data_IF_912856560765
#
_entry.id   IF_912856560765
#
_cell.length_a   1.000
_cell.length_b   1.000
_cell.length_c   1.000
_cell.angle_alpha   90.00
_cell.angle_beta   90.00
_cell.angle_gamma   90.00
#
_symmetry.space_group_name_H-M   'P 1'
#
loop_
_entity.id
_entity.type
_entity.pdbx_description
1 polymer ?
2 non-polymer ?
#
# COMPACT_ATOMS: atom_id res chain seq x y z
N UNK A 1 -11.50 -4.78 -26.33
CA UNK A 1 -10.81 -5.94 -26.89
C UNK A 1 -9.39 -6.08 -26.33
N UNK A 2 -8.92 -7.32 -26.27
CA UNK A 2 -7.56 -7.60 -25.83
C UNK A 2 -6.54 -6.81 -26.64
N UNK A 3 -6.73 -6.78 -27.97
CA UNK A 3 -5.72 -6.18 -28.84
C UNK A 3 -5.68 -4.67 -28.70
N UNK A 4 -6.85 -4.03 -28.58
CA UNK A 4 -6.87 -2.59 -28.33
C UNK A 4 -6.15 -2.25 -27.04
N UNK A 5 -6.33 -3.08 -26.01
CA UNK A 5 -5.70 -2.82 -24.73
C UNK A 5 -4.18 -2.96 -24.83
N UNK A 6 -3.72 -4.01 -25.50
CA UNK A 6 -2.29 -4.18 -25.74
C UNK A 6 -1.72 -2.99 -26.52
N UNK A 7 -2.48 -2.51 -27.52
CA UNK A 7 -2.04 -1.37 -28.30
C UNK A 7 -1.92 -0.12 -27.43
N UNK A 8 -2.91 0.13 -26.57
CA UNK A 8 -2.83 1.29 -25.69
C UNK A 8 -1.65 1.18 -24.74
N UNK A 9 -1.39 -0.02 -24.26
CA UNK A 9 -0.25 -0.18 -23.33
C UNK A 9 1.04 0.15 -24.07
N UNK A 10 1.19 -0.34 -25.29
CA UNK A 10 2.45 -0.13 -26.00
C UNK A 10 2.76 1.34 -26.23
N UNK A 11 1.84 2.26 -25.93
CA UNK A 11 2.07 3.68 -26.11
C UNK A 11 2.62 4.36 -24.86
N UNK A 12 2.68 3.67 -23.72
CA UNK A 12 3.15 4.30 -22.50
C UNK A 12 4.36 3.53 -21.95
N UNK A 13 4.42 2.23 -22.27
CA UNK A 13 5.51 1.41 -21.77
C UNK A 13 6.77 1.69 -22.57
N UNK A 14 7.90 1.43 -21.95
CA UNK A 14 9.18 1.56 -22.62
C UNK A 14 9.38 0.40 -23.58
N UNK A 15 9.81 0.64 -24.81
CA UNK A 15 9.80 -0.42 -25.83
C UNK A 15 10.94 -1.40 -25.64
N UNK A 16 10.82 -2.53 -26.31
CA UNK A 16 11.86 -3.53 -26.32
C UNK A 16 11.59 -4.68 -25.38
N UNK A 17 12.64 -5.48 -25.18
CA UNK A 17 12.55 -6.67 -24.35
C UNK A 17 13.46 -6.54 -23.13
N UNK A 18 12.90 -6.55 -21.92
CA UNK A 18 13.76 -6.50 -20.71
C UNK A 18 14.46 -7.82 -20.41
N UNK A 19 13.96 -8.94 -20.92
CA UNK A 19 14.67 -10.21 -20.77
C UNK A 19 16.04 -10.19 -21.43
N UNK A 20 16.36 -9.14 -22.17
CA UNK A 20 17.69 -9.01 -22.76
C UNK A 20 18.74 -8.81 -21.67
N UNK A 21 18.44 -8.01 -20.65
CA UNK A 21 19.42 -7.64 -19.64
C UNK A 21 19.07 -8.13 -18.24
N UNK A 22 18.08 -9.01 -18.10
CA UNK A 22 17.68 -9.56 -16.82
C UNK A 22 17.77 -11.07 -16.85
N UNK A 23 18.22 -11.66 -15.74
CA UNK A 23 18.27 -13.11 -15.60
C UNK A 23 18.21 -13.45 -14.11
N UNK A 24 18.25 -14.75 -13.82
CA UNK A 24 18.15 -15.25 -12.45
C UNK A 24 16.87 -14.78 -11.77
N UNK A 25 15.76 -14.85 -12.50
CA UNK A 25 14.47 -14.50 -11.91
C UNK A 25 14.19 -15.39 -10.71
N UNK A 26 13.98 -14.75 -9.56
CA UNK A 26 13.62 -15.43 -8.32
C UNK A 26 12.24 -14.94 -7.91
N UNK A 27 11.30 -15.87 -7.80
CA UNK A 27 9.93 -15.52 -7.43
C UNK A 27 9.84 -15.16 -5.95
N UNK A 28 9.13 -14.07 -5.66
CA UNK A 28 8.98 -13.61 -4.24
C UNK A 28 7.51 -13.44 -3.87
N UNK A 29 6.58 -13.30 -4.81
CA UNK A 29 5.20 -13.15 -4.36
C UNK A 29 4.19 -13.26 -5.47
N UNK A 30 2.92 -13.30 -5.06
CA UNK A 30 1.75 -13.25 -5.96
C UNK A 30 0.79 -12.24 -5.35
N UNK A 31 1.04 -10.97 -5.64
CA UNK A 31 0.43 -9.87 -4.89
C UNK A 31 -0.37 -8.98 -5.81
N UNK A 32 -1.60 -8.66 -5.39
CA UNK A 32 -2.57 -7.94 -6.21
C UNK A 32 -2.83 -8.64 -7.54
N UNK A 33 -2.39 -8.01 -8.63
CA UNK A 33 -2.77 -8.49 -9.97
C UNK A 33 -1.65 -9.20 -10.69
N UNK A 34 -0.62 -9.64 -9.98
CA UNK A 34 0.44 -10.33 -10.69
C UNK A 34 1.46 -10.91 -9.75
N UNK A 35 2.39 -11.68 -10.34
CA UNK A 35 3.50 -12.31 -9.57
C UNK A 35 4.65 -11.31 -9.56
N UNK A 36 5.47 -11.36 -8.52
CA UNK A 36 6.56 -10.43 -8.29
C UNK A 36 7.84 -11.22 -8.11
N UNK A 37 8.86 -10.89 -8.89
CA UNK A 37 10.12 -11.60 -8.98
C UNK A 37 11.27 -10.66 -8.70
N UNK A 38 12.47 -11.22 -8.58
CA UNK A 38 13.70 -10.47 -8.43
C UNK A 38 14.64 -10.88 -9.55
N UNK A 39 15.34 -9.91 -10.12
CA UNK A 39 16.32 -10.19 -11.16
C UNK A 39 17.54 -9.32 -10.98
N UNK A 40 18.66 -9.80 -11.51
CA UNK A 40 19.89 -9.04 -11.56
C UNK A 40 20.02 -8.35 -12.91
N UNK A 41 20.59 -7.14 -12.89
CA UNK A 41 20.85 -6.38 -14.10
C UNK A 41 22.28 -6.72 -14.51
N UNK A 42 22.42 -7.59 -15.51
CA UNK A 42 23.75 -8.10 -15.87
C UNK A 42 24.69 -6.98 -16.29
N UNK A 43 24.15 -5.87 -16.78
CA UNK A 43 25.04 -4.75 -17.21
C UNK A 43 25.68 -4.10 -15.99
N UNK A 44 25.17 -4.36 -14.79
CA UNK A 44 25.66 -3.68 -13.61
C UNK A 44 25.81 -4.55 -12.37
N UNK A 45 25.15 -5.71 -12.28
CA UNK A 45 25.17 -6.50 -11.08
C UNK A 45 24.23 -6.02 -9.98
N UNK A 46 23.45 -4.96 -10.24
CA UNK A 46 22.48 -4.49 -9.27
C UNK A 46 21.22 -5.36 -9.30
N UNK A 47 20.40 -5.22 -8.27
CA UNK A 47 19.21 -6.05 -8.10
C UNK A 47 17.96 -5.20 -8.21
N UNK A 48 16.95 -5.73 -8.91
CA UNK A 48 15.68 -5.06 -9.08
C UNK A 48 14.55 -6.06 -8.92
N UNK A 49 13.35 -5.53 -8.73
CA UNK A 49 12.15 -6.32 -8.62
C UNK A 49 11.26 -6.09 -9.84
N UNK A 50 10.50 -7.11 -10.20
CA UNK A 50 9.78 -7.15 -11.47
C UNK A 50 8.37 -7.67 -11.20
N UNK A 51 7.37 -6.81 -11.40
CA UNK A 51 5.97 -7.21 -11.30
C UNK A 51 5.50 -7.62 -12.69
N UNK A 52 5.10 -8.89 -12.81
CA UNK A 52 4.59 -9.44 -14.06
C UNK A 52 3.08 -9.66 -13.89
N UNK A 53 2.30 -8.96 -14.71
CA UNK A 53 0.84 -9.09 -14.69
C UNK A 53 0.37 -9.53 -16.07
N UNK A 54 -0.29 -10.68 -16.15
CA UNK A 54 -0.80 -11.19 -17.45
C UNK A 54 -2.13 -10.51 -17.75
N UNK A 55 -2.29 -9.97 -18.95
CA UNK A 55 -3.56 -9.28 -19.30
C UNK A 55 -4.69 -10.31 -19.37
N UNK A 56 -4.38 -11.53 -19.77
CA UNK A 56 -5.41 -12.59 -19.94
C UNK A 56 -6.06 -12.96 -18.61
N UNK A 57 -5.32 -12.92 -17.50
CA UNK A 57 -5.89 -13.32 -16.18
C UNK A 57 -6.18 -12.11 -15.31
N UNK A 58 -7.17 -11.30 -15.67
CA UNK A 58 -7.46 -10.10 -14.84
C UNK A 58 -8.97 -9.89 -14.67
N UNK A 59 -9.38 -9.47 -13.46
CA UNK A 59 -10.80 -9.17 -13.19
C UNK A 59 -11.10 -7.94 -14.05
N UNK A 60 -10.45 -6.82 -13.71
CA UNK A 60 -10.53 -5.63 -14.53
C UNK A 60 -9.18 -5.44 -15.21
N UNK A 61 -9.17 -5.44 -16.53
CA UNK A 61 -7.89 -5.25 -17.26
C UNK A 61 -7.49 -3.78 -17.20
N UNK A 62 -8.46 -2.89 -16.96
CA UNK A 62 -8.17 -1.46 -16.90
C UNK A 62 -7.38 -1.06 -15.65
N UNK A 63 -7.14 -1.97 -14.72
CA UNK A 63 -6.35 -1.60 -13.54
C UNK A 63 -4.88 -1.44 -13.88
N UNK A 64 -4.41 -2.10 -14.95
CA UNK A 64 -3.00 -2.09 -15.27
C UNK A 64 -2.51 -0.72 -15.72
N UNK A 65 -3.43 0.16 -16.09
CA UNK A 65 -3.03 1.47 -16.60
C UNK A 65 -2.43 2.33 -15.50
N UNK A 66 -3.13 2.43 -14.36
CA UNK A 66 -2.84 3.49 -13.41
C UNK A 66 -1.40 3.45 -12.91
N UNK A 67 -0.91 2.28 -12.47
CA UNK A 67 0.45 2.27 -11.93
C UNK A 67 1.51 2.59 -12.98
N UNK A 68 1.23 2.43 -14.28
CA UNK A 68 2.17 2.89 -15.30
C UNK A 68 1.82 4.28 -15.82
N UNK A 69 0.62 4.78 -15.53
CA UNK A 69 0.21 6.12 -15.93
C UNK A 69 0.29 7.09 -14.75
N UNK A 70 -0.23 6.69 -13.59
CA UNK A 70 -0.22 7.57 -12.42
C UNK A 70 1.16 7.56 -11.75
N UNK A 71 1.78 6.38 -11.61
CA UNK A 71 3.06 6.23 -10.93
C UNK A 71 4.22 6.17 -11.90
N UNK A 72 4.19 7.01 -12.94
CA UNK A 72 5.19 6.98 -14.01
C UNK A 72 6.37 7.85 -13.58
N UNK A 73 7.41 7.21 -13.07
CA UNK A 73 8.61 7.88 -12.53
C UNK A 73 8.24 9.05 -11.62
N UNK A 74 7.37 8.76 -10.66
CA UNK A 74 7.05 9.68 -9.59
C UNK A 74 7.96 9.35 -8.41
N UNK A 75 8.86 10.28 -8.08
CA UNK A 75 9.85 10.07 -7.05
C UNK A 75 9.33 10.55 -5.70
N UNK A 76 9.73 9.85 -4.63
CA UNK A 76 9.43 10.21 -3.25
C UNK A 76 10.23 9.31 -2.32
N UNK A 77 10.76 9.90 -1.25
CA UNK A 77 11.61 9.19 -0.31
C UNK A 77 10.93 8.00 0.35
N UNK A 78 9.60 8.00 0.43
CA UNK A 78 8.86 6.94 1.13
C UNK A 78 7.95 6.17 0.20
N UNK A 79 8.21 6.20 -1.11
CA UNK A 79 7.39 5.49 -2.08
C UNK A 79 8.31 4.68 -2.98
N UNK A 80 7.97 3.41 -3.18
CA UNK A 80 8.77 2.52 -4.03
C UNK A 80 8.96 3.17 -5.39
N UNK A 81 10.21 3.22 -5.85
CA UNK A 81 10.56 3.87 -7.10
C UNK A 81 10.43 2.89 -8.26
N UNK A 82 9.65 3.29 -9.26
CA UNK A 82 9.51 2.51 -10.49
C UNK A 82 10.52 3.00 -11.52
N UNK A 83 11.33 2.07 -12.04
CA UNK A 83 12.38 2.42 -12.99
C UNK A 83 11.84 2.42 -14.42
N UNK A 84 11.38 1.27 -14.91
CA UNK A 84 10.90 1.14 -16.27
C UNK A 84 9.65 0.26 -16.29
N UNK A 85 8.97 0.27 -17.43
CA UNK A 85 7.83 -0.61 -17.67
C UNK A 85 7.89 -1.10 -19.10
N UNK A 86 7.68 -2.41 -19.29
CA UNK A 86 7.75 -3.03 -20.60
C UNK A 86 6.56 -3.93 -20.83
N UNK A 87 6.24 -4.16 -22.09
CA UNK A 87 5.13 -5.08 -22.44
C UNK A 87 5.80 -6.31 -23.05
N UNK A 88 5.83 -7.42 -22.32
CA UNK A 88 6.53 -8.62 -22.86
C UNK A 88 5.51 -9.71 -23.18
N UNK A 89 5.38 -10.06 -24.45
CA UNK A 89 4.41 -11.11 -24.77
C UNK A 89 3.03 -10.72 -24.30
N UNK A 90 2.40 -11.59 -23.50
CA UNK A 90 1.03 -11.32 -23.00
C UNK A 90 1.07 -10.76 -21.58
N UNK A 91 2.22 -10.34 -21.09
CA UNK A 91 2.17 -9.76 -19.72
C UNK A 91 2.84 -8.39 -19.68
N UNK A 92 2.38 -7.54 -18.77
CA UNK A 92 2.99 -6.20 -18.56
C UNK A 92 4.01 -6.38 -17.45
N UNK A 93 5.20 -5.81 -17.63
CA UNK A 93 6.31 -5.93 -16.70
C UNK A 93 6.66 -4.57 -16.14
N UNK A 94 6.81 -4.50 -14.82
CA UNK A 94 7.19 -3.27 -14.13
C UNK A 94 8.49 -3.57 -13.39
N UNK A 95 9.55 -2.84 -13.74
CA UNK A 95 10.85 -2.98 -13.09
C UNK A 95 10.99 -1.84 -12.07
N UNK A 96 11.48 -2.18 -10.89
CA UNK A 96 11.53 -1.13 -9.85
C UNK A 96 12.60 -1.45 -8.82
N UNK A 97 12.63 -0.62 -7.79
CA UNK A 97 13.57 -0.72 -6.65
C UNK A 97 13.35 -2.04 -5.94
N UNK A 98 14.42 -2.67 -5.48
CA UNK A 98 14.27 -3.91 -4.69
C UNK A 98 14.34 -3.53 -3.22
N UNK A 99 13.22 -3.67 -2.52
CA UNK A 99 13.15 -3.38 -1.09
C UNK A 99 13.45 -4.67 -0.33
N UNK A 100 14.55 -4.66 0.41
CA UNK A 100 15.17 -5.89 0.91
C UNK A 100 14.70 -6.31 2.30
N UNK A 101 13.92 -5.49 2.99
CA UNK A 101 13.46 -5.83 4.32
C UNK A 101 12.14 -6.56 4.37
N UNK A 102 11.57 -6.92 3.22
CA UNK A 102 10.30 -7.59 3.19
C UNK A 102 9.14 -6.63 3.42
N UNK A 103 7.96 -7.21 3.57
CA UNK A 103 6.76 -6.44 3.86
C UNK A 103 6.56 -6.33 5.36
N UNK A 104 5.70 -5.39 5.76
CA UNK A 104 5.36 -5.24 7.16
C UNK A 104 4.52 -6.40 7.66
N UNK A 105 3.83 -7.12 6.77
CA UNK A 105 3.03 -8.27 7.17
C UNK A 105 3.86 -9.31 7.91
N UNK A 106 5.13 -9.46 7.53
CA UNK A 106 5.99 -10.43 8.21
C UNK A 106 6.26 -10.04 9.65
N UNK A 107 6.23 -8.74 9.96
CA UNK A 107 6.53 -8.32 11.33
C UNK A 107 5.31 -8.45 12.23
N UNK A 108 4.12 -8.08 11.72
CA UNK A 108 2.94 -8.06 12.58
C UNK A 108 2.41 -9.46 12.88
N UNK A 109 2.78 -10.47 12.09
CA UNK A 109 2.39 -11.84 12.38
C UNK A 109 3.40 -12.58 13.26
N UNK A 110 4.55 -11.96 13.58
CA UNK A 110 5.60 -12.66 14.31
C UNK A 110 6.14 -11.91 15.52
N UNK A 111 5.86 -10.62 15.64
CA UNK A 111 6.35 -9.86 16.81
C UNK A 111 5.34 -8.79 17.19
N UNK A 112 5.62 -8.06 18.27
CA UNK A 112 4.76 -6.96 18.75
C UNK A 112 5.58 -5.69 18.73
N UNK A 113 5.13 -4.66 18.03
CA UNK A 113 5.96 -3.44 17.89
C UNK A 113 5.58 -2.42 18.96
N UNK A 114 6.59 -1.77 19.53
CA UNK A 114 6.39 -0.72 20.55
C UNK A 114 5.91 0.55 19.89
N UNK A 115 5.23 1.42 20.64
CA UNK A 115 4.68 2.67 20.08
C UNK A 115 5.77 3.47 19.36
N UNK A 116 7.03 3.33 19.78
CA UNK A 116 8.09 4.10 19.12
C UNK A 116 8.28 3.67 17.67
N UNK A 117 8.05 2.38 17.35
CA UNK A 117 8.17 1.90 15.98
C UNK A 117 6.88 2.04 15.18
N UNK A 118 5.73 1.89 15.85
CA UNK A 118 4.46 2.18 15.22
C UNK A 118 4.43 3.62 14.74
N UNK A 119 4.90 4.55 15.58
CA UNK A 119 4.97 5.94 15.16
C UNK A 119 5.90 6.14 13.98
N UNK A 120 6.97 5.35 13.89
CA UNK A 120 7.88 5.48 12.75
C UNK A 120 7.20 5.07 11.44
N UNK A 121 6.61 3.87 11.43
CA UNK A 121 5.89 3.40 10.25
C UNK A 121 4.81 4.41 9.86
N UNK A 122 4.06 4.90 10.85
CA UNK A 122 2.96 5.81 10.56
C UNK A 122 3.47 7.14 10.01
N UNK A 123 4.56 7.66 10.58
CA UNK A 123 5.14 8.90 10.08
C UNK A 123 5.49 8.75 8.60
N UNK A 124 6.10 7.61 8.24
CA UNK A 124 6.46 7.40 6.84
C UNK A 124 5.21 7.32 5.95
N UNK A 125 4.22 6.55 6.39
CA UNK A 125 3.01 6.37 5.58
C UNK A 125 2.32 7.71 5.36
N UNK A 126 2.20 8.51 6.42
CA UNK A 126 1.52 9.80 6.31
C UNK A 126 2.35 10.79 5.50
N UNK A 127 3.67 10.69 5.61
CA UNK A 127 4.54 11.59 4.83
C UNK A 127 4.21 11.36 3.35
N UNK A 128 4.26 10.11 2.91
CA UNK A 128 3.97 9.76 1.51
C UNK A 128 2.51 10.04 1.15
N UNK A 129 1.58 9.76 2.05
CA UNK A 129 0.14 9.98 1.78
C UNK A 129 -0.15 11.46 1.58
N UNK A 130 0.48 12.31 2.39
CA UNK A 130 0.28 13.77 2.29
C UNK A 130 0.50 14.21 0.84
N UNK A 131 1.69 13.95 0.30
CA UNK A 131 2.03 14.29 -1.08
C UNK A 131 1.08 13.60 -2.05
N UNK A 132 0.74 12.33 -1.80
CA UNK A 132 -0.12 11.61 -2.72
C UNK A 132 -1.53 12.18 -2.78
N UNK A 133 -2.02 12.72 -1.66
CA UNK A 133 -3.35 13.34 -1.63
C UNK A 133 -3.31 14.73 -2.22
N UNK A 134 -2.22 15.47 -1.99
CA UNK A 134 -2.08 16.78 -2.63
C UNK A 134 -2.08 16.66 -4.14
N UNK A 135 -1.40 15.66 -4.68
CA UNK A 135 -1.35 15.46 -6.12
C UNK A 135 -2.60 14.76 -6.67
N UNK A 136 -3.51 14.35 -5.80
CA UNK A 136 -4.80 13.82 -6.23
C UNK A 136 -4.94 12.32 -6.26
N UNK A 137 -3.95 11.57 -5.77
CA UNK A 137 -3.92 10.12 -5.89
C UNK A 137 -4.46 9.49 -4.62
N UNK A 138 -5.24 8.42 -4.77
CA UNK A 138 -5.69 7.58 -3.67
C UNK A 138 -5.05 6.20 -3.84
N UNK A 139 -4.53 5.64 -2.75
CA UNK A 139 -3.94 4.31 -2.82
C UNK A 139 -5.03 3.23 -2.90
N UNK A 140 -6.06 3.36 -2.07
CA UNK A 140 -7.26 2.51 -2.07
C UNK A 140 -7.00 1.07 -1.67
N UNK A 141 -5.77 0.72 -1.26
CA UNK A 141 -5.50 -0.61 -0.75
C UNK A 141 -4.36 -0.57 0.26
N UNK A 142 -4.40 0.41 1.16
CA UNK A 142 -3.37 0.53 2.18
C UNK A 142 -3.59 -0.57 3.22
N UNK A 143 -2.58 -1.40 3.43
CA UNK A 143 -2.63 -2.50 4.39
C UNK A 143 -1.18 -2.95 4.65
N UNK A 144 -1.05 -4.05 5.39
CA UNK A 144 0.27 -4.53 5.77
C UNK A 144 1.08 -4.96 4.55
N UNK A 145 0.42 -5.61 3.57
CA UNK A 145 1.12 -6.06 2.36
C UNK A 145 1.65 -4.90 1.53
N UNK A 146 1.15 -3.69 1.72
CA UNK A 146 1.49 -2.55 0.89
C UNK A 146 2.68 -1.77 1.42
N UNK A 147 3.34 -2.26 2.46
CA UNK A 147 4.38 -1.51 3.16
C UNK A 147 5.65 -2.33 3.16
N UNK A 148 6.70 -1.81 2.54
CA UNK A 148 7.96 -2.51 2.41
C UNK A 148 9.05 -1.77 3.17
N UNK A 149 10.07 -2.51 3.58
CA UNK A 149 11.18 -1.96 4.36
C UNK A 149 12.50 -2.24 3.65
N UNK A 150 13.50 -1.46 4.00
CA UNK A 150 14.87 -1.68 3.58
C UNK A 150 15.63 -2.36 4.73
N UNK A 151 16.91 -2.66 4.51
CA UNK A 151 17.72 -3.24 5.56
C UNK A 151 18.01 -2.26 6.69
N UNK A 152 17.93 -0.97 6.40
CA UNK A 152 18.25 0.06 7.42
C UNK A 152 17.00 0.56 8.12
N UNK A 153 15.86 -0.08 7.88
CA UNK A 153 14.62 0.29 8.58
C UNK A 153 13.83 1.38 7.90
N UNK A 154 14.29 1.87 6.75
CA UNK A 154 13.53 2.91 6.03
C UNK A 154 12.25 2.25 5.51
N UNK A 155 11.12 2.95 5.54
CA UNK A 155 9.83 2.32 5.10
C UNK A 155 9.27 3.05 3.88
N UNK A 156 8.84 2.28 2.88
CA UNK A 156 8.27 2.84 1.63
C UNK A 156 6.92 2.19 1.38
N UNK A 157 6.08 2.84 0.58
CA UNK A 157 4.73 2.40 0.23
C UNK A 157 4.74 1.76 -1.16
N UNK A 158 3.94 0.71 -1.33
CA UNK A 158 3.90 -0.01 -2.62
C UNK A 158 2.49 -0.50 -2.96
N UNK A 159 2.39 -1.46 -3.88
CA UNK A 159 1.12 -2.06 -4.35
C UNK A 159 0.11 -1.03 -4.85
N UNK A 160 0.48 -0.21 -5.83
CA UNK A 160 -0.45 0.82 -6.36
C UNK A 160 -1.39 0.27 -7.43
N UNK A 161 -1.56 -1.04 -7.53
CA UNK A 161 -2.46 -1.64 -8.52
C UNK A 161 -3.90 -1.16 -8.41
N UNK A 162 -4.31 -0.59 -7.28
CA UNK A 162 -5.69 -0.19 -7.13
C UNK A 162 -5.85 1.33 -7.06
N UNK A 163 -4.78 2.08 -7.27
CA UNK A 163 -4.82 3.51 -7.05
C UNK A 163 -5.69 4.19 -8.12
N UNK A 164 -6.04 5.44 -7.85
CA UNK A 164 -6.89 6.23 -8.73
C UNK A 164 -6.47 7.68 -8.68
N UNK A 165 -6.89 8.43 -9.70
CA UNK A 165 -6.62 9.86 -9.80
C UNK A 165 -7.93 10.62 -9.61
N UNK A 166 -7.82 11.77 -8.94
CA UNK A 166 -9.00 12.60 -8.64
C UNK A 166 -8.72 14.03 -9.13
N UNK A 167 -7.60 14.61 -8.73
CA UNK A 167 -7.19 15.96 -9.21
C UNK A 167 -8.31 16.98 -8.99
N UNK A 168 -8.54 17.81 -10.01
CA UNK A 168 -9.59 18.87 -10.00
C UNK A 168 -10.84 18.32 -10.68
N UNK A 169 -11.76 19.20 -11.09
CA UNK A 169 -13.00 18.79 -11.79
C UNK A 169 -13.67 17.68 -10.99
N UNK A 170 -13.88 16.50 -11.58
CA UNK A 170 -14.51 15.41 -10.81
C UNK A 170 -13.54 15.02 -9.70
N UNK A 171 -13.91 15.12 -8.42
CA UNK A 171 -13.03 14.82 -7.31
C UNK A 171 -13.37 13.61 -6.44
N UNK A 172 -14.26 12.72 -6.89
CA UNK A 172 -14.59 11.56 -6.02
C UNK A 172 -14.63 10.28 -6.87
N UNK A 173 -14.77 9.14 -6.20
CA UNK A 173 -14.76 7.80 -6.82
C UNK A 173 -15.91 6.98 -6.21
N UNK A 174 -16.31 5.90 -6.86
CA UNK A 174 -17.38 5.05 -6.27
C UNK A 174 -17.13 3.60 -6.65
N UNK A 175 -15.86 3.21 -6.68
CA UNK A 175 -15.46 1.87 -7.12
C UNK A 175 -15.15 0.96 -5.92
N UNK A 176 -15.78 -0.21 -5.89
CA UNK A 176 -15.59 -1.17 -4.79
C UNK A 176 -14.32 -1.98 -4.97
N UNK A 177 -13.20 -1.44 -4.49
CA UNK A 177 -11.89 -1.95 -4.82
C UNK A 177 -11.02 -1.96 -3.57
N UNK A 178 -10.34 -3.07 -3.32
CA UNK A 178 -9.36 -3.16 -2.27
C UNK A 178 -9.40 -4.55 -1.63
N UNK A 179 -9.03 -4.58 -0.35
CA UNK A 179 -9.01 -5.79 0.45
C UNK A 179 -10.08 -5.68 1.52
N UNK A 180 -10.89 -6.74 1.74
CA UNK A 180 -12.13 -6.56 2.53
C UNK A 180 -11.94 -6.01 3.93
N UNK A 181 -11.04 -6.60 4.72
CA UNK A 181 -10.96 -6.22 6.13
C UNK A 181 -10.38 -4.83 6.36
N UNK A 182 -9.81 -4.20 5.33
CA UNK A 182 -9.09 -2.93 5.49
C UNK A 182 -9.81 -1.72 4.92
N UNK A 183 -11.00 -1.87 4.35
CA UNK A 183 -11.59 -0.74 3.65
C UNK A 183 -12.50 0.08 4.57
N UNK A 184 -12.90 1.25 4.07
CA UNK A 184 -13.64 2.23 4.81
C UNK A 184 -15.08 1.76 5.04
N UNK A 185 -15.90 2.52 5.80
CA UNK A 185 -17.32 2.15 5.93
C UNK A 185 -18.21 2.74 4.86
N UNK A 186 -17.85 3.90 4.29
CA UNK A 186 -18.55 4.38 3.10
C UNK A 186 -17.99 3.76 1.82
N UNK A 187 -17.28 2.64 1.96
CA UNK A 187 -16.87 1.82 0.84
C UNK A 187 -17.93 0.77 0.51
N UNK A 188 -18.16 -0.17 1.42
CA UNK A 188 -19.10 -1.28 1.18
C UNK A 188 -20.46 -0.75 0.74
N UNK A 189 -20.84 0.43 1.24
CA UNK A 189 -21.91 1.21 0.64
C UNK A 189 -21.29 2.14 -0.39
N UNK A 190 -21.61 1.92 -1.66
CA UNK A 190 -21.08 2.77 -2.71
C UNK A 190 -21.48 4.22 -2.47
N UNK A 191 -20.48 5.05 -2.19
CA UNK A 191 -20.68 6.47 -1.95
C UNK A 191 -19.48 7.20 -2.52
N UNK A 192 -19.65 8.44 -2.98
CA UNK A 192 -18.49 9.19 -3.49
C UNK A 192 -17.48 9.38 -2.37
N UNK A 193 -16.26 8.89 -2.60
CA UNK A 193 -15.22 8.92 -1.60
C UNK A 193 -13.95 9.54 -2.16
N UNK A 194 -13.23 10.25 -1.31
CA UNK A 194 -11.98 10.85 -1.67
C UNK A 194 -10.82 10.14 -1.00
N UNK A 195 -9.71 10.86 -0.82
CA UNK A 195 -8.50 10.22 -0.25
C UNK A 195 -8.73 9.60 1.13
N UNK A 196 -9.77 10.00 1.84
CA UNK A 196 -9.92 9.62 3.25
C UNK A 196 -10.04 8.12 3.45
N UNK A 197 -10.50 7.37 2.43
CA UNK A 197 -10.48 5.91 2.50
C UNK A 197 -9.13 5.42 2.98
N UNK A 198 -8.07 5.91 2.34
CA UNK A 198 -6.70 5.58 2.76
C UNK A 198 -6.54 5.73 4.26
N UNK A 199 -6.85 6.93 4.79
CA UNK A 199 -6.69 7.19 6.23
C UNK A 199 -7.40 6.12 7.04
N UNK A 200 -8.63 5.78 6.66
CA UNK A 200 -9.35 4.74 7.38
C UNK A 200 -8.57 3.43 7.36
N UNK A 201 -8.17 2.99 6.17
CA UNK A 201 -7.34 1.79 6.06
C UNK A 201 -6.11 1.92 6.93
N UNK A 202 -5.49 3.12 6.95
CA UNK A 202 -4.33 3.33 7.80
C UNK A 202 -4.64 2.99 9.24
N UNK A 203 -5.78 3.47 9.74
CA UNK A 203 -6.20 3.12 11.08
C UNK A 203 -6.29 1.61 11.28
N UNK A 204 -6.93 0.92 10.34
CA UNK A 204 -7.01 -0.54 10.45
C UNK A 204 -5.61 -1.13 10.46
N UNK A 205 -4.70 -0.57 9.66
CA UNK A 205 -3.32 -1.04 9.68
C UNK A 205 -2.69 -0.81 11.05
N UNK A 206 -3.01 0.32 11.69
CA UNK A 206 -2.59 0.53 13.07
C UNK A 206 -3.06 -0.62 13.94
N UNK A 207 -4.34 -0.98 13.81
CA UNK A 207 -4.85 -2.12 14.55
C UNK A 207 -4.00 -3.35 14.29
N UNK A 208 -3.63 -3.57 13.02
CA UNK A 208 -2.71 -4.67 12.70
C UNK A 208 -1.50 -4.64 13.63
N UNK A 209 -0.77 -3.53 13.64
CA UNK A 209 0.46 -3.44 14.39
C UNK A 209 0.27 -3.67 15.89
N UNK A 210 -0.96 -3.64 16.39
CA UNK A 210 -1.19 -3.83 17.81
C UNK A 210 -1.63 -5.27 18.07
N UNK A 211 -2.29 -5.92 17.11
CA UNK A 211 -2.81 -7.26 17.34
C UNK A 211 -2.40 -8.32 16.31
N UNK A 212 -1.85 -7.94 15.17
CA UNK A 212 -1.49 -8.93 14.17
C UNK A 212 -2.60 -9.36 13.26
N UNK A 213 -3.80 -8.78 13.40
CA UNK A 213 -4.91 -9.01 12.48
C UNK A 213 -5.85 -7.82 12.56
N UNK A 214 -6.57 -7.35 11.41
CA UNK A 214 -7.72 -6.16 11.04
C UNK A 214 -8.95 -6.59 11.85
N UNK A 215 -9.93 -5.72 12.12
CA UNK A 215 -11.10 -6.15 12.83
C UNK A 215 -11.85 -7.23 12.02
N UNK A 216 -12.41 -8.21 12.74
CA UNK A 216 -13.19 -9.35 12.18
C UNK A 216 -12.36 -10.10 11.13
N UNK A 217 -11.08 -10.31 11.39
CA UNK A 217 -10.21 -11.01 10.43
C UNK A 217 -10.45 -12.51 10.50
N UNK A 218 -11.13 -12.97 11.55
CA UNK A 218 -11.44 -14.38 11.69
C UNK A 218 -12.62 -14.82 10.85
N UNK A 219 -13.52 -13.89 10.47
CA UNK A 219 -14.69 -14.22 9.67
C UNK A 219 -14.33 -14.26 8.18
N UNK A 220 -15.05 -15.08 7.41
CA UNK A 220 -14.87 -15.08 5.95
C UNK A 220 -15.09 -13.71 5.35
N UNK A 221 -14.65 -13.49 4.10
CA UNK A 221 -14.58 -12.11 3.58
C UNK A 221 -15.91 -11.39 3.51
N UNK A 222 -16.97 -12.02 2.99
CA UNK A 222 -18.25 -11.34 2.92
C UNK A 222 -18.91 -11.28 4.30
N UNK A 223 -18.73 -12.34 5.09
CA UNK A 223 -19.26 -12.44 6.45
C UNK A 223 -18.88 -11.25 7.31
N UNK A 224 -17.71 -10.64 7.06
CA UNK A 224 -17.28 -9.42 7.73
C UNK A 224 -17.44 -8.17 6.88
N UNK A 225 -17.27 -8.32 5.57
CA UNK A 225 -17.51 -7.25 4.61
C UNK A 225 -18.81 -6.53 4.89
N UNK A 226 -19.92 -7.28 4.90
CA UNK A 226 -21.18 -6.63 5.26
C UNK A 226 -21.17 -6.22 6.73
N UNK A 227 -20.45 -6.99 7.57
CA UNK A 227 -20.54 -6.80 9.02
C UNK A 227 -20.11 -5.40 9.46
N UNK A 228 -19.15 -4.78 8.76
CA UNK A 228 -18.71 -3.46 9.23
C UNK A 228 -19.66 -2.33 8.87
N UNK A 229 -20.59 -2.55 7.94
CA UNK A 229 -21.32 -1.45 7.32
C UNK A 229 -22.08 -0.62 8.36
N UNK A 230 -22.96 -1.26 9.12
CA UNK A 230 -23.78 -0.55 10.09
C UNK A 230 -23.00 -0.18 11.35
N UNK A 231 -22.04 -1.01 11.74
CA UNK A 231 -21.40 -0.88 13.06
C UNK A 231 -20.59 0.41 13.18
N UNK A 232 -20.33 0.79 14.43
CA UNK A 232 -19.45 1.88 14.78
C UNK A 232 -17.99 1.41 14.73
N UNK A 233 -17.03 2.33 14.75
CA UNK A 233 -15.62 1.94 14.58
C UNK A 233 -15.23 0.81 15.51
N UNK A 234 -14.42 -0.13 15.04
CA UNK A 234 -13.98 -1.23 15.90
C UNK A 234 -12.94 -0.73 16.89
N UNK A 235 -12.61 -1.61 17.83
CA UNK A 235 -11.59 -1.26 18.81
C UNK A 235 -10.74 -2.48 19.11
N UNK A 236 -9.53 -2.21 19.57
CA UNK A 236 -8.48 -3.22 19.64
C UNK A 236 -8.69 -4.16 20.82
N UNK A 237 -8.35 -5.43 20.61
CA UNK A 237 -8.43 -6.40 21.69
C UNK A 237 -7.39 -6.15 22.79
N UNK A 238 -6.39 -5.32 22.50
CA UNK A 238 -5.30 -5.06 23.43
C UNK A 238 -5.19 -3.56 23.76
N UNK A 239 -6.34 -2.90 23.91
CA UNK A 239 -6.37 -1.47 24.19
C UNK A 239 -5.62 -1.13 25.48
N UNK A 240 -5.62 -2.04 26.45
CA UNK A 240 -4.88 -1.81 27.69
C UNK A 240 -3.37 -1.76 27.47
N UNK A 241 -2.87 -2.32 26.37
CA UNK A 241 -1.45 -2.31 26.09
C UNK A 241 -1.00 -1.08 25.31
N UNK A 242 -1.90 -0.20 24.94
CA UNK A 242 -1.58 0.99 24.16
C UNK A 242 -1.74 2.23 25.04
N UNK A 243 -0.80 3.17 24.90
CA UNK A 243 -0.85 4.40 25.67
C UNK A 243 -1.96 5.30 25.14
N UNK A 244 -2.45 6.23 25.96
CA UNK A 244 -3.53 7.13 25.49
C UNK A 244 -3.12 8.03 24.33
N UNK A 245 -1.82 8.25 24.11
CA UNK A 245 -1.39 9.03 22.96
C UNK A 245 -1.70 8.30 21.66
N UNK A 246 -1.30 7.02 21.57
CA UNK A 246 -1.66 6.21 20.41
C UNK A 246 -3.17 6.13 20.26
N UNK A 247 -3.89 6.00 21.38
CA UNK A 247 -5.34 5.85 21.30
C UNK A 247 -6.00 7.11 20.76
N UNK A 248 -5.53 8.29 21.17
CA UNK A 248 -6.07 9.51 20.60
C UNK A 248 -5.75 9.65 19.12
N UNK A 249 -4.48 9.42 18.76
CA UNK A 249 -4.07 9.46 17.36
C UNK A 249 -4.96 8.56 16.50
N UNK A 250 -5.20 7.33 16.96
CA UNK A 250 -6.06 6.39 16.25
C UNK A 250 -7.53 6.80 16.31
N UNK A 251 -7.96 7.50 17.36
CA UNK A 251 -9.33 7.96 17.43
C UNK A 251 -9.60 9.09 16.47
N UNK A 252 -8.58 9.80 16.00
CA UNK A 252 -8.76 10.72 14.89
C UNK A 252 -8.42 10.08 13.54
N UNK A 253 -8.49 8.75 13.45
CA UNK A 253 -8.32 8.03 12.18
C UNK A 253 -9.55 7.22 11.82
N UNK A 254 -10.05 6.41 12.74
CA UNK A 254 -11.23 5.58 12.51
C UNK A 254 -12.50 6.35 12.89
N UNK A 255 -12.69 7.49 12.21
CA UNK A 255 -13.91 8.27 12.34
C UNK A 255 -14.90 7.80 11.28
N UNK A 256 -16.13 7.53 11.70
CA UNK A 256 -17.14 7.03 10.76
C UNK A 256 -17.56 8.11 9.77
N UNK A 257 -17.46 9.39 10.15
CA UNK A 257 -17.86 10.47 9.27
C UNK A 257 -16.66 10.84 8.40
N UNK A 258 -16.72 10.64 7.08
CA UNK A 258 -15.56 11.00 6.24
C UNK A 258 -15.20 12.47 6.29
N UNK A 259 -16.17 13.34 6.56
CA UNK A 259 -15.89 14.77 6.73
C UNK A 259 -15.27 15.07 8.09
N UNK A 260 -15.29 14.12 9.02
CA UNK A 260 -14.63 14.30 10.32
C UNK A 260 -13.48 13.32 10.52
N UNK A 261 -13.05 12.63 9.47
CA UNK A 261 -11.77 11.95 9.50
C UNK A 261 -10.66 13.00 9.40
N UNK A 262 -9.54 12.71 10.05
CA UNK A 262 -8.41 13.61 9.91
C UNK A 262 -7.78 13.48 8.53
N UNK A 263 -7.03 14.51 8.14
CA UNK A 263 -6.34 14.54 6.86
C UNK A 263 -4.85 14.36 7.11
N UNK A 264 -4.20 13.62 6.23
CA UNK A 264 -2.78 13.31 6.39
C UNK A 264 -1.94 14.57 6.55
N UNK A 265 -2.27 15.61 5.79
CA UNK A 265 -1.54 16.87 5.90
C UNK A 265 -1.67 17.47 7.30
N UNK A 266 -2.82 17.31 7.95
CA UNK A 266 -3.04 17.79 9.30
C UNK A 266 -2.71 16.75 10.36
N UNK A 267 -2.54 15.48 9.98
CA UNK A 267 -2.15 14.43 10.90
C UNK A 267 -0.65 14.42 11.19
N UNK A 268 0.16 15.17 10.42
CA UNK A 268 1.60 15.21 10.63
C UNK A 268 2.00 16.05 11.83
N UNK A 269 1.13 16.93 12.31
CA UNK A 269 1.42 17.78 13.45
C UNK A 269 1.01 17.15 14.77
N UNK A 270 0.58 15.89 14.76
CA UNK A 270 0.01 15.25 15.93
C UNK A 270 1.09 15.00 16.99
N UNK A 271 0.71 14.92 18.27
CA UNK A 271 1.71 14.62 19.31
C UNK A 271 2.31 13.23 19.20
N UNK A 272 1.49 12.21 18.91
CA UNK A 272 1.96 10.83 18.93
C UNK A 272 3.19 10.61 18.04
N UNK A 273 3.28 11.34 16.94
CA UNK A 273 4.38 11.20 16.00
C UNK A 273 5.67 11.88 16.49
N UNK A 274 5.70 12.38 17.72
CA UNK A 274 6.97 12.72 18.35
C UNK A 274 7.67 11.48 18.91
N UNK A 275 6.92 10.44 19.27
CA UNK A 275 7.45 9.14 19.65
C UNK A 275 8.14 8.41 18.49
N UNK A 276 8.18 9.00 17.30
CA UNK A 276 8.71 8.32 16.11
C UNK A 276 10.20 8.09 16.25
N UNK A 277 10.60 6.84 16.46
CA UNK A 277 11.98 6.49 16.54
C UNK A 277 12.66 6.59 15.20
N UNK A 278 14.00 6.65 15.19
CA UNK A 278 14.72 6.61 13.93
C UNK A 278 14.43 5.31 13.21
N UNK A 279 14.58 5.28 11.89
CA UNK A 279 14.31 4.03 11.15
C UNK A 279 15.04 2.83 11.72
N UNK A 280 16.21 3.07 12.33
CA UNK A 280 16.96 1.99 12.97
C UNK A 280 16.12 1.24 13.99
N UNK A 281 15.18 1.92 14.64
CA UNK A 281 14.32 1.26 15.63
C UNK A 281 13.59 0.07 15.02
N UNK A 282 13.21 0.17 13.75
CA UNK A 282 12.48 -0.91 13.10
C UNK A 282 13.40 -2.08 12.79
N UNK A 283 14.70 -1.82 12.63
CA UNK A 283 15.64 -2.85 12.16
C UNK A 283 15.58 -4.13 12.99
N UNK A 284 15.57 -4.10 14.33
CA UNK A 284 15.52 -5.36 15.10
C UNK A 284 14.24 -6.17 14.89
N UNK A 285 13.28 -5.70 14.10
CA UNK A 285 12.04 -6.43 13.92
C UNK A 285 12.06 -7.38 12.73
N UNK A 286 13.05 -7.18 11.87
CA UNK A 286 13.23 -7.97 10.64
C UNK A 286 13.88 -9.31 10.98
N UNK A 287 13.79 -10.26 10.05
CA UNK A 287 14.23 -11.67 10.27
C UNK A 287 15.75 -11.85 10.43
N UNK A 288 16.60 -10.84 10.19
CA UNK A 288 18.07 -11.01 10.34
C UNK A 288 18.33 -11.59 11.73
N UNK A 289 17.70 -10.99 12.74
CA UNK A 289 17.65 -11.48 14.13
C UNK A 289 16.45 -10.79 14.75
N UNK A 290 15.44 -11.57 15.15
CA UNK A 290 14.18 -10.99 15.67
C UNK A 290 14.41 -10.44 17.09
X LIG B 1 4.19 -9.08 -3.34
X LIG B 1 3.67 -9.19 -1.96
X LIG B 1 3.96 -8.18 -0.87
X LIG B 1 3.47 -9.84 0.91
X LIG B 1 3.31 -6.41 -4.94
X LIG B 1 3.16 -5.18 -5.61
X LIG B 1 4.26 -4.30 -5.74
X LIG B 1 4.11 -1.89 -6.98
X LIG B 1 4.92 1.92 -7.05
X LIG B 1 10.11 -5.80 -2.82
X LIG B 1 9.79 -4.35 -4.59
X LIG B 1 8.51 -4.87 -4.70
X LIG B 1 8.05 -5.85 -3.84
X LIG B 1 6.45 -7.59 -3.42
X LIG B 1 5.08 -7.84 -3.71
X LIG B 1 4.47 -8.89 0.40
X LIG B 1 3.14 -10.89 -0.11
X LIG B 1 2.79 -10.30 -1.50
X LIG B 1 4.62 -6.69 -4.41
X LIG B 1 4.15 -2.95 -6.44
X LIG B 1 4.08 -0.48 -7.58
X LIG B 1 4.73 0.48 -6.53
X LIG B 1 5.61 1.94 -8.43
X LIG B 1 4.92 1.01 -9.45
X LIG B 1 4.81 -0.43 -8.92
X LIG B 1 5.52 -4.60 -5.21
X LIG B 1 5.67 -5.85 -4.53
X LIG B 1 11.02 -6.32 -1.77
X LIG B 1 10.56 -4.85 -3.64
X LIG B 1 6.80 -6.39 -3.93
X LIG B 1 1.98 -11.61 0.37
X LIG B 1 8.89 -6.31 -2.91
X LIG B 1 3.93 -9.89 -4.14
X LIG B 1 2.75 -0.12 -7.78
#
# INVERSE_FOLDING_TARGET
>A
SHEQFRAALQLVVDPGDPRSYLDNFIKIGEGSTGIVCIATVRSSGKLVAVKKMDLRKQQRRELLFNEVVIMRDYQHENVVEMYNSYLVGDELWVVMEFLEGGALTDIVTHTRMNEEQIAAVCLAVLQALSVLHAQGVIHRDIKSDSILLTHDGRVKLSDFGFCAQVSKEVPRRKSLVGTPYWMAPELISRLPYGPEVDIWSLGIMVIEMVDGEPPYFNEPPLKAMKMIRDNLPPRLKNLHKVSPSLKGFLDRLLVRDPAQRATAAELLKHPFLAKAGPPASIVPLMRQNRTR
>B hetero
1 GC6 C10 N12 C13 C15 C20 C21 C22 C24 C28 C2 C4 C5 C6 C8 C9 C14 C16 C18 C19 C23 C25 C27 C29 C30 C31 C32 C33 N1 N3 N7 N17 N34 O11 O26
#
